data_IF_343030948982
#
_entry.id   IF_343030948982
#
_cell.length_a   1.000
_cell.length_b   1.000
_cell.length_c   1.000
_cell.angle_alpha   90.00
_cell.angle_beta   90.00
_cell.angle_gamma   90.00
#
_symmetry.space_group_name_H-M   'P 1'
#
loop_
_entity.id
_entity.type
_entity.pdbx_description
1 polymer ?
#
# COMPACT_ATOMS: atom_id res chain seq x y z
N UNK A 1 1.16 -10.66 8.65
CA UNK A 1 1.20 -12.51 8.47
C UNK A 1 -0.17 -12.56 7.57
N UNK A 2 -0.35 -14.00 7.20
CA UNK A 2 -1.71 -14.14 6.91
C UNK A 2 -2.45 -15.55 8.06
N UNK A 3 -3.35 -15.61 8.49
CA UNK A 3 -4.05 -16.31 9.32
C UNK A 3 -5.03 -16.76 8.20
N UNK A 4 -5.39 -18.09 8.20
CA UNK A 4 -6.97 -18.37 7.86
C UNK A 4 -8.36 -18.31 8.19
N UNK A 5 -9.18 -17.88 7.69
CA UNK A 5 -10.60 -17.36 8.87
C UNK A 5 -10.21 -18.94 9.48
N UNK A 6 -10.75 -19.89 8.79
CA UNK A 6 -11.43 -21.53 9.61
C UNK A 6 -9.84 -21.96 10.80
N UNK A 7 -9.05 -20.54 10.93
CA UNK A 7 -8.30 -20.63 12.43
C UNK A 7 -8.55 -19.83 13.26
N UNK A 8 -9.63 -18.84 13.25
CA UNK A 8 -9.83 -18.02 14.05
C UNK A 8 -11.49 -18.71 14.34
N UNK A 9 -11.29 -20.02 15.09
CA UNK A 9 -12.51 -20.49 15.76
C UNK A 9 -12.44 -20.59 17.25
N UNK A 10 -13.31 -19.52 17.68
CA UNK A 10 -13.32 -19.66 19.46
C UNK A 10 -13.19 -20.10 20.25
N UNK A 11 -13.72 -21.67 19.67
CA UNK A 11 -12.75 -22.97 20.49
C UNK A 11 -11.75 -23.18 20.73
N UNK A 12 -10.31 -22.48 19.66
CA UNK A 12 -9.24 -22.77 20.09
C UNK A 12 -9.00 -21.36 19.85
N UNK A 13 -8.28 -20.86 20.35
CA UNK A 13 -8.15 -19.32 20.36
C UNK A 13 -6.78 -19.43 19.51
N UNK A 14 -6.08 -20.72 20.31
CA UNK A 14 -4.41 -20.83 19.38
C UNK A 14 -4.07 -21.34 18.08
N UNK A 15 -5.41 -21.61 17.69
CA UNK A 15 -5.20 -22.69 15.80
C UNK A 15 -4.80 -21.56 15.25
N UNK A 16 -5.28 -19.60 15.58
CA UNK A 16 -4.53 -19.21 14.63
C UNK A 16 -3.02 -18.87 14.63
N UNK A 17 -2.37 -18.36 15.75
CA UNK A 17 -0.86 -18.21 15.72
C UNK A 17 -0.12 -20.00 15.13
N UNK A 18 -1.04 -21.10 15.69
CA UNK A 18 0.00 -22.24 14.82
C UNK A 18 -0.01 -22.08 13.21
N UNK A 19 -1.11 -21.12 12.53
CA UNK A 19 -1.29 -21.72 11.27
C UNK A 19 -1.28 -20.33 10.60
N UNK A 20 -0.06 -19.35 11.47
CA UNK A 20 0.05 -18.06 10.77
C UNK A 20 1.38 -18.32 10.05
N UNK A 21 0.93 -17.20 9.29
CA UNK A 21 2.55 -17.79 7.77
C UNK A 21 2.53 -15.67 7.99
N UNK A 22 4.52 -15.68 8.29
CA UNK A 22 4.44 -14.54 7.65
C UNK A 22 4.70 -14.05 6.28
N UNK A 23 4.41 -13.06 5.70
CA UNK A 23 4.19 -12.46 4.86
C UNK A 23 5.30 -11.61 4.13
N UNK A 24 6.10 -10.55 4.99
CA UNK A 24 6.81 -9.70 4.84
C UNK A 24 7.41 -9.01 6.20
N UNK A 25 8.16 -9.30 6.38
CA UNK A 25 9.28 -8.21 7.16
C UNK A 25 10.87 -7.85 6.73
N UNK A 26 11.00 -6.47 7.18
CA UNK A 26 11.08 -5.26 7.93
C UNK A 26 8.71 -4.83 7.17
N UNK A 27 8.23 -4.57 8.23
CA UNK A 27 7.15 -3.87 7.75
C UNK A 27 6.75 -2.94 8.50
N UNK A 28 6.54 -1.63 8.16
CA UNK A 28 6.17 -0.10 8.57
C UNK A 28 4.92 -0.62 8.59
N UNK A 29 4.09 -0.31 7.31
CA UNK A 29 2.51 -0.37 7.03
C UNK A 29 1.98 -1.28 6.11
N UNK A 30 0.96 -1.56 5.64
CA UNK A 30 0.42 -2.90 4.84
C UNK A 30 -1.04 -2.10 4.87
N UNK A 31 -1.05 -2.52 3.42
CA UNK A 31 -3.33 -1.59 3.05
C UNK A 31 -3.73 -2.70 1.76
N UNK A 32 -4.71 -3.34 1.83
CA UNK A 32 -5.50 -4.01 0.59
C UNK A 32 -6.13 -2.61 0.24
N UNK A 33 -6.06 -2.37 -1.14
CA UNK A 33 -6.64 -1.58 -1.95
C UNK A 33 -6.46 -2.16 -3.75
N UNK A 34 -7.12 -1.31 -4.76
CA UNK A 34 -7.53 -1.82 -5.58
C UNK A 34 -6.81 -1.20 -6.81
N UNK A 35 -6.13 -1.32 -7.66
CA UNK A 35 -5.15 -0.85 -8.59
C UNK A 35 -5.31 -1.82 -9.64
N UNK A 36 -5.08 -1.05 -11.03
CA UNK A 36 -4.94 -1.71 -12.26
C UNK A 36 -6.38 -2.87 -12.54
N UNK A 37 -7.49 -2.58 -11.91
CA UNK A 37 -8.47 -3.49 -11.61
C UNK A 37 -8.01 -4.81 -10.75
N UNK A 38 -7.50 -4.66 -10.15
CA UNK A 38 -6.60 -5.98 -9.29
C UNK A 38 -6.85 -5.85 -8.05
N UNK A 39 -6.98 -6.59 -7.42
CA UNK A 39 -6.70 -6.83 -5.87
C UNK A 39 -5.60 -6.83 -5.22
N UNK A 40 -4.82 -5.80 -4.92
CA UNK A 40 -3.31 -5.74 -4.44
C UNK A 40 -2.86 -5.75 -3.04
N UNK A 41 -2.14 -6.28 -2.03
CA UNK A 41 -1.88 -5.90 -0.90
C UNK A 41 -0.50 -5.00 -1.32
N UNK A 42 -0.28 -3.88 -0.53
CA UNK A 42 1.03 -2.86 -0.48
C UNK A 42 1.76 -3.65 0.63
N UNK A 43 2.79 -4.02 0.80
CA UNK A 43 3.48 -3.76 2.12
C UNK A 43 4.58 -3.08 2.03
N UNK A 44 5.11 -2.05 3.13
CA UNK A 44 6.00 -0.57 3.15
C UNK A 44 6.98 -1.22 4.27
N UNK A 45 8.04 -0.76 3.54
CA UNK A 45 9.41 -0.87 4.88
C UNK A 45 9.82 0.67 4.43
N UNK A 46 9.42 1.25 5.15
CA UNK A 46 9.85 2.53 5.01
C UNK A 46 10.69 3.25 6.64
N UNK A 47 11.38 1.92 7.15
CA UNK A 47 12.66 2.37 8.21
C UNK A 47 14.27 2.29 7.77
N UNK A 48 13.88 2.19 6.59
CA UNK A 48 15.02 2.05 5.79
C UNK A 48 15.42 3.57 4.18
N UNK A 49 15.80 4.19 3.98
CA UNK A 49 15.76 5.01 2.93
C UNK A 49 16.89 3.83 1.76
N UNK A 50 16.15 3.81 0.57
CA UNK A 50 14.61 3.96 0.34
C UNK A 50 13.82 3.29 0.86
N UNK A 51 12.63 3.76 0.86
CA UNK A 51 11.97 2.83 1.20
C UNK A 51 11.40 1.56 0.22
N UNK A 52 11.34 0.50 0.46
CA UNK A 52 10.73 -0.68 0.30
C UNK A 52 9.35 -0.53 -0.28
N UNK A 53 9.06 -1.05 -1.22
CA UNK A 53 7.30 -0.95 -1.78
C UNK A 53 7.19 -2.73 -2.08
N UNK A 54 6.64 -3.54 -1.39
CA UNK A 54 6.19 -5.24 -2.07
C UNK A 54 4.84 -4.94 -2.21
N UNK A 55 4.62 -5.36 -3.56
CA UNK A 55 2.87 -5.65 -3.87
C UNK A 55 2.81 -6.68 -4.00
N UNK A 56 1.43 -7.75 -3.41
CA UNK A 56 1.26 -8.73 -3.47
C UNK A 56 -0.18 -8.93 -4.21
N UNK A 57 -0.17 -10.26 -4.74
CA UNK A 57 -1.72 -9.93 -5.23
C UNK A 57 -1.96 -11.68 -5.12
N UNK A 58 -3.61 -11.84 -4.61
CA UNK A 58 -4.02 -13.13 -4.48
C UNK A 58 -3.54 -14.36 -5.49
N UNK A 59 -2.98 -15.23 -5.19
CA UNK A 59 -2.86 -16.30 -6.04
C UNK A 59 -3.79 -17.34 -6.37
N UNK A 60 -5.04 -17.21 -7.24
CA UNK A 60 -6.40 -18.17 -6.78
C UNK A 60 -5.94 -19.58 -7.21
N UNK A 61 -4.76 -20.24 -8.00
CA UNK A 61 -4.32 -21.10 -8.32
C UNK A 61 -4.29 -22.04 -6.85
N UNK A 62 -2.85 -21.67 -6.11
CA UNK A 62 -2.95 -21.74 -4.61
C UNK A 62 -4.31 -21.68 -3.69
N UNK A 63 -5.29 -20.93 -3.80
CA UNK A 63 -6.21 -20.74 -2.98
C UNK A 63 -7.51 -21.54 -3.49
N UNK A 64 -7.40 -21.99 -4.64
CA UNK A 64 -7.97 -23.05 -5.37
C UNK A 64 -7.78 -24.83 -4.78
N UNK A 65 -6.22 -24.71 -4.61
CA UNK A 65 -5.44 -25.95 -4.02
C UNK A 65 -5.40 -26.27 -2.35
N UNK A 66 -5.63 -24.91 -2.33
CA UNK A 66 -5.94 -24.89 -0.86
C UNK A 66 -7.48 -25.23 0.01
N UNK A 67 -8.36 -25.72 -1.05
CA UNK A 67 -9.50 -25.71 -0.77
C UNK A 67 -9.68 -27.34 -0.85
N UNK A 68 -9.16 -27.71 -1.70
CA UNK A 68 -9.10 -29.19 -1.82
C UNK A 68 -8.59 -30.17 -0.69
N UNK A 69 -9.42 -31.05 0.33
CA UNK A 69 -8.74 -31.38 1.56
C UNK A 69 -7.61 -32.16 1.79
N UNK A 70 -6.79 -32.44 0.79
CA UNK A 70 -5.76 -34.21 -0.06
C UNK A 70 -4.65 -33.18 0.82
N UNK A 71 -3.99 -32.27 1.09
CA UNK A 71 -2.33 -32.66 1.39
C UNK A 71 -2.13 -31.23 2.08
N UNK A 72 -2.58 -31.68 3.53
CA UNK A 72 -2.38 -31.10 5.16
C UNK A 72 -1.27 -31.76 5.73
N UNK A 73 0.08 -31.58 4.71
CA UNK A 73 1.33 -32.10 5.40
C UNK A 73 2.91 -31.67 4.60
N UNK A 74 2.84 -31.00 3.56
CA UNK A 74 3.51 -30.28 2.90
C UNK A 74 3.79 -28.53 3.92
N UNK A 75 5.35 -28.24 4.93
CA UNK A 75 5.27 -26.73 5.48
C UNK A 75 5.63 -26.25 3.58
N UNK A 76 5.11 -25.83 2.68
CA UNK A 76 4.88 -25.28 1.94
C UNK A 76 4.46 -23.89 1.97
N UNK A 77 5.29 -22.51 1.40
CA UNK A 77 5.45 -21.72 1.98
C UNK A 77 4.18 -20.61 1.93
N UNK A 78 4.39 -19.02 1.95
CA UNK A 78 2.66 -18.39 1.73
C UNK A 78 2.02 -18.45 0.12
N UNK A 79 1.66 -19.57 0.08
CA UNK A 79 1.31 -19.95 -1.76
C UNK A 79 0.19 -19.20 -2.10
N UNK A 80 -0.74 -18.46 -1.57
CA UNK A 80 -1.94 -17.85 -1.68
C UNK A 80 -1.73 -16.49 -1.64
N UNK A 81 -0.47 -15.91 -1.85
CA UNK A 81 -0.26 -14.41 -2.01
C UNK A 81 1.39 -14.49 -3.45
N UNK A 82 1.54 -14.56 -3.97
CA UNK A 82 2.59 -13.67 -5.01
C UNK A 82 2.39 -12.54 -5.20
N UNK A 83 4.09 -12.68 -5.61
CA UNK A 83 4.54 -11.31 -5.72
C UNK A 83 4.56 -10.32 -7.32
N UNK A 84 3.61 -9.51 -6.46
CA UNK A 84 3.36 -8.76 -8.55
C UNK A 84 4.57 -7.72 -8.34
N UNK A 85 4.90 -7.12 -8.21
CA UNK A 85 6.36 -5.81 -8.09
C UNK A 85 6.70 -5.25 -6.72
N UNK A 86 8.04 -5.41 -6.75
CA UNK A 86 8.72 -4.87 -5.62
C UNK A 86 9.84 -4.03 -6.18
N UNK A 87 9.73 -2.53 -5.79
CA UNK A 87 10.66 -1.55 -6.15
C UNK A 87 10.63 -0.74 -5.41
N UNK A 88 11.78 0.07 -4.87
CA UNK A 88 12.39 1.13 -3.98
C UNK A 88 12.06 1.91 -4.15
N UNK A 89 11.17 3.67 -3.71
CA UNK A 89 11.26 4.51 -4.04
C UNK A 89 12.41 5.46 -3.31
N UNK A 90 12.99 6.83 -3.96
CA UNK A 90 14.04 7.43 -3.42
C UNK A 90 13.68 8.85 -2.06
N UNK A 91 12.12 8.53 -1.58
CA UNK A 91 11.90 9.18 -0.16
C UNK A 91 11.73 7.69 0.71
N UNK A 92 11.18 8.66 1.98
CA UNK A 92 10.96 8.21 3.43
C UNK A 92 9.21 8.11 3.27
N UNK A 93 8.46 7.09 3.10
CA UNK A 93 7.43 7.68 2.66
C UNK A 93 6.56 7.34 4.32
N UNK A 94 6.06 8.24 4.02
CA UNK A 94 4.63 9.01 5.34
C UNK A 94 3.48 7.90 5.15
N UNK A 95 2.90 8.12 3.78
CA UNK A 95 1.72 7.54 3.09
C UNK A 95 2.22 7.07 1.99
N UNK A 96 1.10 5.41 1.83
CA UNK A 96 1.05 5.51 0.57
C UNK A 96 -0.83 5.15 -0.01
N UNK A 97 -1.27 5.08 -1.35
CA UNK A 97 -2.49 4.98 -1.44
C UNK A 97 -2.53 4.29 -3.02
N UNK A 98 -3.71 3.61 -2.87
CA UNK A 98 -3.28 2.62 -4.70
C UNK A 98 -4.66 4.23 -5.41
N UNK A 99 -3.74 4.30 -6.28
CA UNK A 99 -4.81 4.81 -7.58
C UNK A 99 -5.09 3.71 -8.44
N UNK A 100 -6.06 4.95 -9.37
CA UNK A 100 -6.53 3.44 -10.65
C UNK A 100 -5.11 2.81 -11.64
N UNK A 101 -4.41 3.55 -11.89
CA UNK A 101 -3.10 3.18 -12.69
C UNK A 101 -1.79 2.88 -12.05
N UNK A 102 -1.82 3.19 -10.38
CA UNK A 102 -0.28 3.62 -9.54
C UNK A 102 -0.77 3.88 -8.10
N UNK A 103 0.37 4.42 -7.74
CA UNK A 103 0.02 4.46 -6.41
C UNK A 103 0.74 5.83 -5.68
N UNK A 104 -0.39 6.61 -5.52
CA UNK A 104 0.09 8.21 -4.81
C UNK A 104 0.75 7.48 -3.09
N UNK A 105 2.13 8.44 -2.84
CA UNK A 105 3.27 8.19 -2.21
C UNK A 105 3.20 9.78 -1.40
N UNK A 106 2.87 9.38 -0.26
CA UNK A 106 2.93 11.08 0.94
C UNK A 106 4.73 10.54 1.30
N UNK A 107 5.02 12.01 1.37
CA UNK A 107 6.47 11.80 1.99
C UNK A 107 6.56 13.52 2.25
N UNK A 108 7.76 13.93 3.18
CA UNK A 108 7.96 15.05 3.51
C UNK A 108 8.18 16.16 2.55
N UNK A 109 8.07 15.91 1.08
CA UNK A 109 8.05 16.75 -0.30
C UNK A 109 7.03 16.99 -0.49
N UNK A 110 5.75 16.23 0.23
CA UNK A 110 4.43 16.41 -0.69
C UNK A 110 4.28 14.91 -1.12
N UNK A 111 3.18 14.70 -2.32
CA UNK A 111 2.13 13.83 -2.82
C UNK A 111 2.88 13.62 -4.34
N UNK A 112 3.68 12.70 -4.32
CA UNK A 112 4.18 12.17 -5.88
C UNK A 112 3.39 11.03 -6.34
N UNK A 113 3.02 10.62 -7.78
CA UNK A 113 2.71 9.40 -7.86
C UNK A 113 3.45 8.57 -8.70
N UNK A 114 3.29 6.97 -8.34
CA UNK A 114 4.31 5.89 -9.37
C UNK A 114 3.76 5.10 -9.82
N UNK A 115 3.05 5.23 -11.37
CA UNK A 115 2.21 4.40 -12.56
C UNK A 115 3.18 2.87 -11.74
N UNK A 116 2.39 2.09 -11.72
CA UNK A 116 2.67 0.67 -11.52
C UNK A 116 3.00 0.29 -12.54
N UNK A 117 2.51 0.43 -13.70
CA UNK A 117 3.05 -0.49 -15.25
C UNK A 117 4.63 0.11 -15.41
N UNK A 118 4.37 1.56 -15.74
CA UNK A 118 5.68 2.15 -16.46
C UNK A 118 7.15 2.71 -15.36
N UNK A 119 6.56 2.30 -13.76
CA UNK A 119 7.63 3.29 -13.21
C UNK A 119 7.67 4.17 -12.85
N UNK A 120 7.18 5.13 -13.60
CA UNK A 120 7.83 6.47 -13.97
C UNK A 120 6.60 7.26 -12.64
N UNK A 121 7.65 8.01 -12.06
CA UNK A 121 7.14 9.24 -10.73
C UNK A 121 6.93 10.52 -11.31
N UNK A 122 5.94 10.89 -11.10
CA UNK A 122 4.87 11.95 -11.34
C UNK A 122 4.72 13.25 -10.36
N UNK A 123 4.50 14.42 -10.32
CA UNK A 123 4.08 15.18 -9.27
C UNK A 123 2.51 14.72 -9.28
N UNK A 124 2.10 14.64 -7.99
CA UNK A 124 0.34 14.58 -8.05
C UNK A 124 -0.21 15.83 -8.45
N UNK A 125 0.33 17.03 -7.81
CA UNK A 125 -0.14 18.53 -8.41
C UNK A 125 0.42 19.09 -9.55
N UNK A 126 -0.35 19.62 -10.17
CA UNK A 126 -0.23 21.03 -11.23
C UNK A 126 0.85 21.92 -10.94
N UNK A 127 2.23 21.79 -11.63
CA UNK A 127 2.99 23.02 -10.98
C UNK A 127 2.17 24.64 -11.19
N UNK A 128 1.13 24.31 -12.08
CA UNK A 128 0.99 25.51 -12.82
C UNK A 128 -0.41 26.34 -12.00
N UNK A 129 -0.81 25.74 -10.86
CA UNK A 129 -1.75 26.14 -10.55
C UNK A 129 -1.63 26.84 -9.23
N UNK A 130 -2.03 28.74 -9.18
CA UNK A 130 -1.77 29.08 -8.04
C UNK A 130 -2.64 28.81 -7.11
N UNK A 131 -3.34 28.18 -6.62
CA UNK A 131 -4.43 27.90 -5.66
C UNK A 131 -3.26 27.34 -4.46
N UNK A 132 -2.66 25.93 -5.55
CA UNK A 132 -1.19 24.90 -4.71
C UNK A 132 -0.44 25.77 -4.67
N UNK A 133 0.26 27.45 -4.23
CA UNK A 133 1.16 27.44 -3.61
C UNK A 133 1.48 27.48 -1.98
N UNK A 134 0.37 26.86 -1.78
CA UNK A 134 0.96 27.01 -0.48
C UNK A 134 2.12 25.75 0.04
N UNK A 135 1.38 24.88 -1.00
CA UNK A 135 2.21 23.10 -0.81
C UNK A 135 3.30 23.26 -1.31
N UNK A 136 3.41 24.32 -2.94
CA UNK A 136 4.76 24.12 -3.07
C UNK A 136 6.11 25.10 -2.15
N UNK A 137 4.79 26.58 -1.75
CA UNK A 137 5.98 27.20 -0.66
C UNK A 137 6.33 26.65 0.52
N UNK A 138 5.26 25.46 0.83
CA UNK A 138 5.78 24.87 2.36
C UNK A 138 4.82 25.88 3.58
N UNK A 139 4.52 25.63 4.46
CA UNK A 139 5.14 25.89 5.71
C UNK A 139 6.36 25.77 5.91
N UNK A 140 6.43 27.17 6.63
CA UNK A 140 8.39 27.54 7.27
C UNK A 140 8.96 26.53 7.97
N UNK A 141 7.90 25.37 8.63
CA UNK A 141 8.04 24.43 9.37
C UNK A 141 7.48 22.64 8.64
N UNK A 142 7.73 23.13 7.35
CA UNK A 142 7.71 21.68 6.74
C UNK A 142 6.52 20.44 7.08
N UNK A 143 5.54 20.50 7.33
CA UNK A 143 4.29 19.75 7.70
C UNK A 143 4.11 18.98 6.57
N UNK A 144 4.30 17.55 6.95
CA UNK A 144 4.41 16.51 5.99
C UNK A 144 2.94 16.05 5.49
N UNK A 145 2.29 15.87 4.83
CA UNK A 145 0.89 15.31 4.06
C UNK A 145 0.40 14.10 5.57
N UNK A 146 -0.73 14.57 5.51
CA UNK A 146 -1.25 13.38 6.81
C UNK A 146 -2.31 12.35 5.90
N UNK A 147 -2.75 12.77 4.95
CA UNK A 147 -3.62 11.70 4.45
C UNK A 147 -3.97 12.01 2.89
N UNK A 148 -4.39 11.44 2.28
CA UNK A 148 -5.39 11.34 1.48
C UNK A 148 -6.21 10.16 0.92
N UNK A 149 -7.10 11.43 0.62
CA UNK A 149 -8.96 10.50 0.51
C UNK A 149 -9.19 10.44 -0.79
N UNK A 150 -9.74 9.97 -1.77
CA UNK A 150 -10.41 9.52 -2.71
C UNK A 150 -11.79 9.54 -2.60
N UNK A 151 -12.44 10.79 -3.12
CA UNK A 151 -13.79 11.16 -3.34
C UNK A 151 -14.35 10.85 -4.40
N UNK A 152 -15.16 9.88 -5.16
CA UNK A 152 -15.28 9.79 -6.58
C UNK A 152 -14.11 10.37 -7.68
N UNK A 153 -14.16 11.10 -8.08
CA UNK A 153 -13.26 11.29 -9.12
C UNK A 153 -12.16 12.43 -8.50
N UNK A 154 -12.44 13.19 -7.19
CA UNK A 154 -11.31 13.40 -6.94
C UNK A 154 -10.54 13.11 -5.57
N UNK A 155 -9.74 13.92 -5.29
CA UNK A 155 -8.83 13.81 -4.28
C UNK A 155 -8.99 14.58 -2.91
N UNK A 156 -8.92 14.43 -1.89
CA UNK A 156 -8.38 15.21 -0.76
C UNK A 156 -7.38 15.43 -0.13
N UNK A 157 -6.30 15.77 -0.40
CA UNK A 157 -5.24 15.75 0.38
C UNK A 157 -4.95 16.45 1.93
N UNK A 158 -4.88 16.16 2.59
CA UNK A 158 -5.22 16.68 3.97
C UNK A 158 -3.47 17.06 4.74
N UNK A 159 -3.23 18.17 4.73
CA UNK A 159 -2.13 18.83 5.18
C UNK A 159 -2.14 19.06 6.77
N UNK A 160 -1.11 19.50 7.66
CA UNK A 160 -1.61 19.64 8.96
C UNK A 160 -2.01 21.46 8.79
N UNK A 161 -3.16 21.66 9.64
CA UNK A 161 -3.79 22.63 9.58
C UNK A 161 -4.57 23.01 8.14
N UNK A 162 -4.28 22.62 7.44
CA UNK A 162 -4.61 23.14 6.19
C UNK A 162 -5.74 21.63 5.07
N UNK A 163 -6.77 22.05 4.33
CA UNK A 163 -7.28 20.90 3.37
C UNK A 163 -7.50 21.28 1.97
N UNK A 164 -6.59 20.43 0.94
CA UNK A 164 -6.85 20.64 -0.36
C UNK A 164 -7.83 20.11 -1.02
N UNK A 165 -8.68 19.60 -1.84
CA UNK A 165 -9.47 18.97 -3.18
C UNK A 165 -8.66 19.85 -4.14
N UNK A 166 -8.21 18.34 -4.70
CA UNK A 166 -7.56 18.36 -5.86
C UNK A 166 -8.90 17.97 -6.45
N UNK A 167 -9.28 18.59 -7.76
CA UNK A 167 -10.35 18.08 -9.11
C UNK A 167 -9.39 17.19 -9.65
N UNK A 168 -9.39 15.87 -9.83
CA UNK A 168 -9.15 14.91 -11.26
C UNK A 168 -9.32 14.87 -12.05
#
# INVERSE_FOLDING_TARGET
MTIPLEALNPGNPMAGLKRAKEISSPTSFFKIGTCLERTLLRVVNASTLPSTIKILEPNEQAIKKSKSSFRKLLPGGNDILRVFKEFPIPVEASSIHFLKTGLCVGCAEGFGMVNLETMDIMSLLNSTDALLDFVRKGPRDKTPPTAIYRIEDHFLLCYDGEICILCG
#
